data_IF_078352304393
#
_entry.id   IF_078352304393
#
_cell.length_a   1.000
_cell.length_b   1.000
_cell.length_c   1.000
_cell.angle_alpha   90.00
_cell.angle_beta   90.00
_cell.angle_gamma   90.00
#
_symmetry.space_group_name_H-M   'P 1'
#
loop_
_entity.id
_entity.type
_entity.pdbx_description
1 polymer ?
#
# COMPACT_ATOMS: atom_id res chain seq x y z
N UNK A 1 15.06 26.19 17.39
CA UNK A 1 14.97 25.27 16.47
C UNK A 1 14.25 26.03 15.24
N UNK A 2 14.86 25.43 13.97
CA UNK A 2 14.33 26.19 12.60
C UNK A 2 13.26 24.67 12.24
N UNK A 3 12.06 25.35 11.79
CA UNK A 3 11.31 24.38 11.08
C UNK A 3 10.72 24.76 10.15
N UNK A 4 10.96 23.41 8.99
CA UNK A 4 10.53 23.96 7.46
C UNK A 4 9.41 23.21 7.16
N UNK A 5 8.68 23.62 6.51
CA UNK A 5 7.26 22.37 5.73
C UNK A 5 7.44 23.15 3.90
N UNK A 6 7.17 21.79 3.34
CA UNK A 6 6.62 21.82 2.10
C UNK A 6 5.43 21.02 1.52
N UNK A 7 4.25 21.03 0.61
CA UNK A 7 3.70 19.89 -0.08
C UNK A 7 4.54 19.52 -1.44
N UNK A 8 4.57 19.11 -1.18
CA UNK A 8 5.15 17.60 -2.62
C UNK A 8 4.55 16.35 -2.72
N UNK A 9 3.90 15.79 -3.81
CA UNK A 9 3.21 15.26 -4.13
C UNK A 9 1.95 14.53 -3.31
N UNK A 10 1.25 15.34 -2.91
CA UNK A 10 0.05 15.70 -1.83
C UNK A 10 0.12 15.04 -0.54
N UNK A 11 1.36 14.93 -0.37
CA UNK A 11 2.30 14.70 1.27
C UNK A 11 2.93 16.12 1.76
N UNK A 12 2.80 16.36 2.95
CA UNK A 12 3.29 17.40 3.81
C UNK A 12 4.86 16.86 4.38
N UNK A 13 5.52 17.85 4.67
CA UNK A 13 6.99 16.91 4.34
C UNK A 13 7.26 18.33 5.63
N UNK A 14 7.44 18.02 6.86
CA UNK A 14 7.99 18.98 7.92
C UNK A 14 9.64 18.55 8.19
N UNK A 15 10.54 19.22 7.68
CA UNK A 15 11.47 19.24 8.57
C UNK A 15 12.07 20.22 9.99
N UNK A 16 12.48 19.35 11.00
CA UNK A 16 12.62 19.74 12.44
C UNK A 16 14.24 19.98 12.42
N UNK A 17 14.75 21.18 12.72
CA UNK A 17 16.10 21.42 13.03
C UNK A 17 16.84 20.64 14.04
N UNK A 18 17.59 19.68 14.24
CA UNK A 18 18.22 18.98 15.83
C UNK A 18 19.11 20.07 16.18
N UNK A 19 19.01 20.29 17.31
CA UNK A 19 19.56 21.45 17.79
C UNK A 19 20.07 20.58 19.52
N UNK A 20 20.98 20.59 20.00
CA UNK A 20 21.59 19.95 21.16
C UNK A 20 20.93 21.06 22.42
N UNK A 21 19.48 21.17 22.82
CA UNK A 21 18.95 21.85 23.62
C UNK A 21 17.78 21.18 24.56
N UNK A 22 17.74 21.56 25.51
CA UNK A 22 16.73 21.08 26.24
C UNK A 22 15.31 20.88 25.94
N UNK A 23 14.73 20.96 24.63
CA UNK A 23 13.95 20.66 23.96
C UNK A 23 13.83 19.83 22.61
N UNK A 24 15.39 19.23 22.87
CA UNK A 24 15.55 17.84 21.40
C UNK A 24 14.34 17.19 21.43
N UNK A 25 14.51 16.19 22.69
CA UNK A 25 13.64 15.18 23.15
C UNK A 25 12.02 15.51 22.22
N UNK A 26 11.60 16.50 22.84
CA UNK A 26 10.08 16.81 22.11
C UNK A 26 10.20 17.26 20.62
N UNK A 27 10.97 17.86 19.84
CA UNK A 27 11.63 18.03 18.46
C UNK A 27 11.55 16.91 17.77
N UNK A 28 12.44 15.32 18.60
CA UNK A 28 12.23 14.46 17.90
C UNK A 28 11.27 13.77 18.00
N UNK A 29 10.00 14.06 19.00
CA UNK A 29 9.05 13.28 19.23
C UNK A 29 7.64 14.47 18.72
N UNK A 30 7.58 14.80 17.58
CA UNK A 30 6.36 15.32 17.12
C UNK A 30 5.11 15.02 16.52
N UNK A 31 5.44 13.81 16.50
CA UNK A 31 4.44 12.81 15.36
C UNK A 31 2.86 13.19 15.82
N UNK A 32 2.94 12.75 17.16
CA UNK A 32 1.21 13.21 17.69
C UNK A 32 1.06 14.74 17.65
N UNK A 33 1.86 15.12 17.85
CA UNK A 33 1.48 17.04 17.65
C UNK A 33 1.07 17.20 16.00
N UNK A 34 1.85 16.56 15.43
CA UNK A 34 1.61 17.20 13.77
C UNK A 34 -0.20 16.25 13.52
N UNK A 35 0.02 14.76 13.99
CA UNK A 35 -1.04 14.28 13.59
C UNK A 35 -2.38 14.60 14.02
N UNK A 36 -2.44 15.48 15.23
CA UNK A 36 -3.40 16.08 16.12
C UNK A 36 -3.52 17.53 15.32
N UNK A 37 -2.89 18.00 15.47
CA UNK A 37 -2.58 19.86 15.16
C UNK A 37 -3.26 19.92 13.78
N UNK A 38 -2.74 19.25 13.11
CA UNK A 38 -3.01 19.47 11.39
C UNK A 38 -4.17 18.43 10.88
N UNK A 39 -4.56 17.48 11.86
CA UNK A 39 -5.50 16.67 11.25
C UNK A 39 -5.11 15.80 9.73
N UNK A 40 -3.74 15.40 10.32
CA UNK A 40 -2.93 14.55 9.28
C UNK A 40 -2.57 12.97 10.03
N UNK A 41 -2.34 12.56 9.15
CA UNK A 41 -1.57 10.60 9.35
C UNK A 41 -0.08 10.90 9.10
N UNK A 42 0.39 10.45 10.09
CA UNK A 42 2.58 10.25 9.89
C UNK A 42 2.69 8.84 9.19
N UNK A 43 3.30 9.11 7.72
CA UNK A 43 3.67 8.04 7.03
C UNK A 43 4.79 7.57 7.04
N UNK A 44 5.75 8.58 7.21
CA UNK A 44 7.46 8.24 7.66
C UNK A 44 7.67 9.31 8.00
N UNK A 45 8.94 8.54 8.94
CA UNK A 45 9.89 9.44 9.86
C UNK A 45 11.46 9.24 9.64
N UNK A 46 11.84 10.48 9.19
CA UNK A 46 13.45 9.83 8.41
C UNK A 46 14.77 10.56 9.73
N UNK A 47 15.48 10.37 10.42
CA UNK A 47 16.17 11.15 10.99
C UNK A 47 17.62 10.86 9.91
N UNK A 48 17.92 11.99 10.17
CA UNK A 48 19.08 12.74 8.95
C UNK A 48 20.46 13.53 10.32
N UNK A 49 21.27 13.72 9.83
CA UNK A 49 22.15 14.24 10.89
C UNK A 49 21.70 15.44 11.87
N UNK A 50 21.31 16.37 11.11
CA UNK A 50 21.08 17.90 11.81
C UNK A 50 19.63 18.17 11.45
N UNK A 51 18.79 17.57 10.63
CA UNK A 51 17.31 17.28 11.28
C UNK A 51 16.48 16.04 11.43
N UNK A 52 15.17 16.22 12.21
CA UNK A 52 14.63 14.73 11.37
C UNK A 52 12.86 15.23 10.50
N UNK A 53 12.69 14.45 9.60
CA UNK A 53 12.02 14.64 8.77
C UNK A 53 10.52 13.92 8.74
N UNK A 54 9.51 14.64 8.78
CA UNK A 54 8.29 14.19 8.90
C UNK A 54 7.36 13.95 8.00
N UNK A 55 7.12 12.70 7.42
CA UNK A 55 6.28 13.09 6.09
C UNK A 55 4.55 12.84 6.49
N UNK A 56 3.74 13.18 6.26
CA UNK A 56 2.47 13.47 6.47
C UNK A 56 1.41 13.07 5.66
N UNK A 57 0.44 12.74 5.54
CA UNK A 57 -0.63 12.41 4.39
C UNK A 57 -1.76 13.36 5.41
N UNK A 58 -2.43 14.32 4.24
CA UNK A 58 -3.04 14.87 4.78
C UNK A 58 -4.54 14.92 3.75
N UNK A 59 -5.77 15.64 4.46
CA UNK A 59 -7.03 15.72 3.67
C UNK A 59 -7.29 14.13 3.57
N UNK A 60 -7.21 13.10 3.94
CA UNK A 60 -7.44 11.60 3.62
C UNK A 60 -9.04 11.07 3.51
N UNK A 61 -9.92 12.37 3.87
CA UNK A 61 -11.41 12.36 3.68
C UNK A 61 -11.62 13.04 1.95
N UNK A 62 -10.61 14.32 1.90
CA UNK A 62 -11.17 15.18 0.95
C UNK A 62 -10.86 14.21 -0.40
N UNK A 63 -9.76 13.95 -0.16
CA UNK A 63 -8.59 12.71 -1.48
C UNK A 63 -9.20 11.40 -1.48
N UNK A 64 -10.71 11.10 -1.23
CA UNK A 64 -10.76 9.58 -1.12
C UNK A 64 -11.88 9.59 -2.48
N UNK A 65 -11.21 8.64 -3.66
CA UNK A 65 -11.74 8.27 -5.13
C UNK A 65 -12.63 7.11 -4.70
N UNK A 66 -13.59 7.33 -5.12
CA UNK A 66 -14.73 5.89 -5.32
C UNK A 66 -14.23 4.76 -5.88
N UNK A 67 -14.74 3.48 -5.39
CA UNK A 67 -14.19 2.10 -5.91
C UNK A 67 -14.12 2.35 -7.38
N UNK A 68 -15.14 2.85 -8.31
CA UNK A 68 -15.20 3.09 -9.66
C UNK A 68 -14.10 3.44 -10.45
N UNK A 69 -13.42 4.65 -9.50
CA UNK A 69 -11.97 5.54 -10.24
C UNK A 69 -10.81 5.02 -9.62
N UNK A 70 -10.99 3.74 -9.11
CA UNK A 70 -9.67 2.65 -8.64
C UNK A 70 -9.12 1.85 -9.88
N UNK A 71 -8.29 2.36 -10.97
CA UNK A 71 -8.15 1.56 -12.43
C UNK A 71 -6.60 1.75 -12.01
N UNK A 72 -6.16 0.57 -12.54
CA UNK A 72 -4.66 0.35 -12.79
C UNK A 72 -4.01 0.79 -14.33
N UNK A 73 -3.09 1.53 -14.28
CA UNK A 73 -2.34 2.09 -15.24
C UNK A 73 -0.75 2.33 -15.03
N UNK A 74 -0.14 1.74 -16.11
CA UNK A 74 1.40 2.50 -16.58
C UNK A 74 2.12 1.61 -14.70
N UNK A 75 1.66 -0.16 -14.46
CA UNK A 75 2.34 -0.50 -13.67
C UNK A 75 1.88 -0.15 -12.13
N UNK A 76 0.73 0.88 -11.71
CA UNK A 76 0.43 1.54 -10.98
C UNK A 76 -1.03 1.21 -10.93
N UNK A 77 -1.41 1.41 -9.31
CA UNK A 77 -3.04 1.74 -9.05
C UNK A 77 -3.36 2.97 -8.12
N UNK A 78 -3.92 3.62 -8.18
CA UNK A 78 -4.66 5.12 -7.68
C UNK A 78 -5.68 4.42 -6.91
N UNK A 79 -5.51 4.67 -5.38
CA UNK A 79 -6.07 4.48 -4.39
C UNK A 79 -6.25 5.19 -3.91
N UNK A 80 -6.39 6.66 -3.77
CA UNK A 80 -6.48 7.98 -3.38
C UNK A 80 -5.92 8.84 -4.18
N UNK A 81 -6.37 10.39 -4.03
CA UNK A 81 -6.36 11.30 -5.30
C UNK A 81 -4.71 11.42 -4.94
N UNK A 82 -3.96 11.57 -3.66
CA UNK A 82 -2.49 11.76 -3.78
C UNK A 82 -2.13 10.25 -3.08
N UNK A 83 -2.30 8.85 -3.46
CA UNK A 83 -1.93 8.12 -2.93
C UNK A 83 -2.03 6.80 -4.05
N UNK A 84 -0.87 5.90 -4.56
CA UNK A 84 -0.86 5.31 -5.41
C UNK A 84 0.11 3.68 -5.31
N UNK A 85 -0.44 2.79 -5.39
CA UNK A 85 0.81 1.85 -5.55
C UNK A 85 1.39 1.72 -6.82
N UNK A 86 2.38 1.59 -6.56
CA UNK A 86 2.89 1.78 -8.12
C UNK A 86 3.83 -0.01 -8.08
N UNK A 87 3.12 -1.17 -8.35
CA UNK A 87 3.71 -2.33 -7.95
C UNK A 87 4.59 -2.66 -9.55
N UNK A 88 4.97 -1.84 -10.36
CA UNK A 88 6.13 -2.21 -11.20
C UNK A 88 7.35 -2.00 -10.14
N UNK A 89 7.15 -1.34 -9.45
CA UNK A 89 8.42 -0.90 -8.46
C UNK A 89 8.79 -1.72 -7.02
N UNK A 90 7.53 -1.59 -6.41
CA UNK A 90 7.36 -2.30 -5.71
C UNK A 90 5.81 -3.32 -5.60
N UNK A 91 6.29 -4.38 -5.94
CA UNK A 91 5.08 -5.55 -6.32
C UNK A 91 4.57 -6.37 -5.23
N UNK A 92 5.19 -5.79 -3.99
CA UNK A 92 4.20 -6.71 -2.95
C UNK A 92 3.82 -6.03 -1.90
N UNK A 93 2.52 -5.80 -1.38
CA UNK A 93 1.83 -5.07 -0.12
C UNK A 93 1.17 -6.11 0.95
N UNK A 94 1.80 -5.59 1.97
CA UNK A 94 1.19 -6.13 3.31
C UNK A 94 -0.04 -5.41 3.98
N UNK A 95 -1.19 -5.74 3.94
CA UNK A 95 -2.61 -5.16 4.24
C UNK A 95 -2.85 -5.89 5.60
N UNK A 96 -2.88 -4.47 6.85
CA UNK A 96 -2.71 -5.68 8.31
C UNK A 96 -4.13 -4.66 8.70
N UNK A 97 -4.53 -4.46 9.78
CA UNK A 97 -5.49 -4.16 11.02
C UNK A 97 -6.61 -4.63 11.51
N UNK A 98 -7.12 -4.23 12.36
CA UNK A 98 -8.46 -4.73 13.76
C UNK A 98 -9.48 -5.22 12.28
N UNK A 99 -10.78 -5.97 12.94
CA UNK A 99 -12.22 -5.84 12.37
C UNK A 99 -12.64 -4.40 12.50
N UNK A 100 -13.37 -4.49 11.17
CA UNK A 100 -14.37 -2.78 11.09
C UNK A 100 -12.91 -1.92 10.41
N UNK A 101 -12.09 -2.39 10.26
CA UNK A 101 -11.09 -1.01 9.82
C UNK A 101 -11.12 -1.17 8.08
N UNK A 102 -11.96 -1.60 7.95
CA UNK A 102 -12.36 -1.88 6.20
C UNK A 102 -11.12 -2.82 5.43
N UNK A 103 -10.46 -3.40 5.79
CA UNK A 103 -9.11 -4.22 4.85
C UNK A 103 -10.03 -5.44 3.82
N UNK A 104 -11.79 -6.04 4.50
CA UNK A 104 -11.87 -7.03 3.01
C UNK A 104 -12.65 -6.16 1.95
N UNK A 105 -13.21 -4.84 2.16
CA UNK A 105 -13.47 -3.76 1.45
C UNK A 105 -12.12 -3.31 0.40
N UNK A 106 -11.16 -2.82 1.16
CA UNK A 106 -10.02 -2.95 0.30
C UNK A 106 -9.54 -3.88 -0.58
N UNK A 107 -9.15 -5.03 -0.68
CA UNK A 107 -8.82 -5.94 -1.25
C UNK A 107 -10.07 -6.59 -2.54
N UNK A 108 -11.55 -6.52 -2.01
CA UNK A 108 -12.31 -6.79 -2.88
C UNK A 108 -11.61 -5.14 -4.07
N UNK A 109 -11.88 -3.72 -3.51
CA UNK A 109 -11.40 -2.82 -4.07
C UNK A 109 -10.33 -3.37 -5.47
N UNK A 110 -9.51 -3.93 -4.91
CA UNK A 110 -7.82 -4.02 -5.44
C UNK A 110 -8.43 -4.95 -6.47
N UNK A 111 -9.24 -6.55 -6.06
CA UNK A 111 -9.54 -7.53 -7.12
C UNK A 111 -10.52 -6.84 -8.31
N UNK A 112 -11.35 -5.38 -7.81
CA UNK A 112 -12.51 -5.59 -9.10
C UNK A 112 -11.38 -4.55 -9.77
N UNK A 113 -10.52 -3.98 -9.60
CA UNK A 113 -9.59 -3.03 -10.12
C UNK A 113 -8.66 -4.04 -11.26
N UNK A 114 -7.85 -4.78 -10.53
CA UNK A 114 -7.39 -5.62 -11.42
C UNK A 114 -8.12 -6.86 -12.25
N UNK A 115 -9.17 -7.27 -11.99
CA UNK A 115 -9.86 -7.98 -13.00
C UNK A 115 -10.50 -6.70 -13.87
N UNK A 116 -10.46 -5.45 -13.90
CA UNK A 116 -11.29 -4.41 -14.95
C UNK A 116 -9.66 -4.03 -15.62
N UNK A 117 -8.47 -4.40 -15.38
CA UNK A 117 -7.05 -4.28 -16.09
C UNK A 117 -7.02 -5.66 -17.25
N UNK A 118 -7.74 -6.93 -16.96
CA UNK A 118 -7.52 -8.12 -17.14
C UNK A 118 -6.34 -9.17 -16.87
N UNK A 119 -6.44 -8.55 -15.12
CA UNK A 119 -5.47 -9.66 -14.34
C UNK A 119 -5.82 -10.71 -14.22
N UNK A 120 -4.85 -12.11 -14.06
CA UNK A 120 -4.98 -13.38 -13.78
C UNK A 120 -4.96 -12.96 -11.98
N UNK A 121 -6.23 -13.36 -11.48
CA UNK A 121 -6.03 -13.71 -9.94
C UNK A 121 -6.32 -14.71 -9.62
N UNK A 122 -5.26 -14.69 -8.52
CA UNK A 122 -5.28 -16.70 -7.82
C UNK A 122 -5.91 -15.71 -6.19
N UNK A 123 -6.90 -16.09 -5.55
CA UNK A 123 -7.27 -15.81 -4.64
C UNK A 123 -7.45 -16.84 -3.07
N UNK A 124 -6.70 -16.79 -2.59
CA UNK A 124 -6.38 -17.84 -1.72
C UNK A 124 -7.18 -17.24 -0.01
N UNK A 125 -8.16 -17.83 0.44
CA UNK A 125 -8.87 -17.86 1.57
C UNK A 125 -9.41 -18.68 2.66
N UNK A 126 -7.98 -19.02 3.68
CA UNK A 126 -8.25 -19.91 4.42
C UNK A 126 -9.02 -19.97 5.18
N UNK A 127 -9.93 -18.90 5.96
CA UNK A 127 -11.09 -18.62 6.75
C UNK A 127 -12.55 -19.15 5.99
N UNK A 128 -12.36 -19.08 4.75
CA UNK A 128 -13.53 -19.70 3.79
C UNK A 128 -14.75 -18.62 3.89
N UNK A 129 -14.21 -17.21 4.23
CA UNK A 129 -15.42 -15.92 4.11
C UNK A 129 -15.51 -15.25 3.28
N UNK A 130 -16.26 -13.91 3.60
CA UNK A 130 -16.15 -13.17 2.23
C UNK A 130 -15.27 -13.29 1.06
N UNK A 131 -14.06 -13.54 0.75
CA UNK A 131 -13.50 -14.04 -0.58
C UNK A 131 -13.50 -15.40 -0.79
N UNK A 132 -14.12 -16.56 -0.32
CA UNK A 132 -14.50 -17.36 -1.21
C UNK A 132 -15.50 -17.46 -1.75
N UNK A 133 -16.34 -16.75 -1.46
CA UNK A 133 -17.26 -16.65 -2.49
C UNK A 133 -17.62 -16.05 -3.45
N UNK A 134 -16.78 -15.42 -3.62
CA UNK A 134 -16.45 -14.79 -5.45
C UNK A 134 -15.91 -16.51 -5.87
N UNK A 135 -15.75 -17.51 -5.78
CA UNK A 135 -15.70 -18.69 -6.23
C UNK A 135 -16.78 -19.08 -7.29
N UNK A 136 -18.09 -18.19 -7.12
CA UNK A 136 -19.37 -18.54 -7.72
C UNK A 136 -19.40 -17.55 -8.86
N UNK A 137 -17.98 -16.78 -8.92
CA UNK A 137 -18.80 -15.79 -9.83
C UNK A 137 -17.30 -16.11 -10.95
N UNK A 138 -16.03 -16.45 -10.19
CA UNK A 138 -14.75 -16.26 -11.07
C UNK A 138 -14.16 -17.52 -10.83
N UNK A 139 -13.00 -17.96 -11.45
CA UNK A 139 -12.26 -19.08 -11.20
C UNK A 139 -10.76 -18.66 -10.03
N UNK A 140 -9.98 -19.67 -10.02
CA UNK A 140 -8.78 -19.28 -8.72
C UNK A 140 -9.16 -19.22 -7.57
N UNK A 141 -10.54 -18.87 -7.20
CA UNK A 141 -10.54 -18.89 -5.59
C UNK A 141 -10.40 -20.07 -4.82
N UNK A 142 -9.70 -20.08 -3.27
CA UNK A 142 -9.34 -21.49 -3.04
C UNK A 142 -9.26 -21.27 -1.46
N UNK A 143 -10.10 -22.32 -1.14
CA UNK A 143 -10.46 -22.06 0.65
C UNK A 143 -9.77 -23.27 0.96
N UNK A 144 -9.76 -24.51 0.66
CA UNK A 144 -8.87 -25.93 0.85
C UNK A 144 -7.34 -25.62 0.77
N UNK A 145 -6.80 -26.05 1.69
CA UNK A 145 -5.60 -26.37 2.05
C UNK A 145 -4.87 -26.44 1.19
N UNK A 146 -5.19 -27.94 0.81
CA UNK A 146 -4.23 -28.83 -0.37
C UNK A 146 -4.48 -28.25 -1.71
N UNK A 147 -5.60 -27.11 -2.09
CA UNK A 147 -6.00 -26.61 -3.31
C UNK A 147 -4.97 -25.34 -2.95
N UNK A 148 -4.81 -24.97 -1.85
CA UNK A 148 -4.25 -23.29 -1.62
C UNK A 148 -2.76 -23.67 -2.04
N UNK A 149 -2.39 -24.60 -1.46
CA UNK A 149 -1.00 -25.04 -1.42
C UNK A 149 0.05 -25.34 -2.81
N UNK A 150 -1.21 -26.17 -3.72
CA UNK A 150 -1.25 -26.51 -5.14
C UNK A 150 -1.21 -25.31 -5.79
N UNK A 151 -2.46 -24.16 -5.37
CA UNK A 151 -1.75 -22.74 -6.17
C UNK A 151 -0.46 -21.45 -5.78
N UNK A 152 -0.09 -22.15 -4.33
CA UNK A 152 0.78 -21.36 -4.43
C UNK A 152 2.43 -21.79 -5.06
N UNK A 153 2.13 -23.45 -5.07
CA UNK A 153 2.97 -24.11 -5.48
C UNK A 153 2.87 -23.95 -7.93
N UNK A 154 1.77 -24.05 -8.08
CA UNK A 154 1.62 -23.36 -9.25
C UNK A 154 2.27 -21.97 -9.82
N UNK A 155 2.10 -21.23 -8.88
CA UNK A 155 2.52 -19.66 -9.06
C UNK A 155 4.03 -19.65 -8.81
N UNK A 156 4.77 -20.66 -8.06
CA UNK A 156 6.41 -20.70 -7.83
C UNK A 156 6.64 -21.40 -9.28
N UNK A 157 6.07 -22.28 -9.85
CA UNK A 157 6.39 -23.11 -10.91
C UNK A 157 6.65 -21.89 -12.64
N UNK A 158 5.43 -21.32 -12.31
CA UNK A 158 4.99 -20.35 -13.25
C UNK A 158 5.79 -18.85 -13.34
N UNK A 159 6.41 -18.37 -12.36
CA UNK A 159 7.55 -17.53 -12.31
C UNK A 159 8.72 -18.21 -12.49
N UNK A 160 9.39 -19.49 -11.93
CA UNK A 160 10.35 -20.09 -12.23
C UNK A 160 10.37 -20.01 -14.08
N UNK A 161 9.38 -20.36 -14.33
CA UNK A 161 9.60 -20.51 -16.29
C UNK A 161 9.66 -19.19 -16.96
N UNK A 162 9.10 -18.20 -16.29
CA UNK A 162 8.98 -16.80 -16.73
C UNK A 162 10.64 -16.65 -16.83
N UNK A 163 11.32 -16.68 -15.66
CA UNK A 163 12.62 -16.55 -15.56
C UNK A 163 13.66 -16.79 -16.38
N UNK A 164 13.51 -18.08 -16.60
CA UNK A 164 14.64 -19.00 -17.92
C UNK A 164 13.94 -18.56 -18.93
N UNK A 165 12.36 -18.22 -19.85
CA UNK A 165 12.40 -17.55 -20.83
C UNK A 165 13.18 -16.15 -21.01
N UNK A 166 13.08 -15.37 -19.88
CA UNK A 166 13.42 -13.77 -20.18
C UNK A 166 15.09 -14.18 -20.33
N UNK A 167 15.37 -15.16 -19.33
CA UNK A 167 16.98 -15.57 -19.59
C UNK A 167 17.64 -15.62 -21.11
N UNK A 168 16.64 -16.13 -21.92
CA UNK A 168 16.58 -16.70 -23.03
C UNK A 168 16.33 -15.43 -24.20
N UNK A 169 15.65 -14.40 -23.96
CA UNK A 169 15.72 -13.13 -24.27
C UNK A 169 16.70 -12.37 -25.13
N UNK A 170 16.45 -12.63 -26.33
CA UNK A 170 17.76 -11.26 -27.14
C UNK A 170 17.70 -10.22 -26.40
N UNK A 171 19.03 -9.48 -25.87
CA UNK A 171 19.25 -8.18 -25.13
C UNK A 171 19.39 -7.24 -25.99
#
# INVERSE_FOLDING_TARGET
>A
PKIYYRLKDGLIHVSVEIVMSSYQDQLLHLEKKLEAGLYCELVDKILHDSYVEYTLLYDTIGKRITIADVTCEHGSMQLMETVAWHYDALPHMLIAGGTGGGKTYFILTLIEALLKDGAQLTILDPKNADLADLADVMTGVYSKKEAMLGAVEAFYQEMMRRNDEMKQMPG
#
